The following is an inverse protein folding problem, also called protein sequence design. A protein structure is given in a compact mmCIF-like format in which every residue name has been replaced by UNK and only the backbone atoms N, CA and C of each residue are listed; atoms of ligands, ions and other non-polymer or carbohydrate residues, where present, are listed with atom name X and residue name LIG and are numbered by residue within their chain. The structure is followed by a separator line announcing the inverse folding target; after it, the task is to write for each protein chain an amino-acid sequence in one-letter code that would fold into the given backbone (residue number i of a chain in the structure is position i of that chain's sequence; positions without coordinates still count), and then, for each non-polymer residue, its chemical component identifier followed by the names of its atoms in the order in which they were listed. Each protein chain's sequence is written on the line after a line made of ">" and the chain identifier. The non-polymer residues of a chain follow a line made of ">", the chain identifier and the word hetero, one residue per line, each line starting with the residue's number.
data_IF_060318401222
#
_entry.id   IF_060318401222
#
_cell.length_a   1.000
_cell.length_b   1.000
_cell.length_c   1.000
_cell.angle_alpha   90.00
_cell.angle_beta   90.00
_cell.angle_gamma   90.00
#
_symmetry.space_group_name_H-M   'P 1'
#
loop_
_entity.id
_entity.type
_entity.pdbx_description
1 polymer ?
#
# COMPACT_ATOMS: atom_id res chain seq x y z
N UNK A 1 -5.65 5.42 23.88
CA UNK A 1 -5.47 6.77 23.45
C UNK A 1 -7.48 6.94 22.95
N UNK A 2 -7.85 7.96 22.68
CA UNK A 2 -9.55 7.70 22.79
C UNK A 2 -10.00 7.20 21.96
N UNK A 3 -10.93 6.24 21.07
CA UNK A 3 -12.01 6.30 20.22
C UNK A 3 -12.02 7.09 19.17
N UNK A 4 -12.35 8.25 19.49
CA UNK A 4 -12.26 9.13 18.49
C UNK A 4 -10.98 9.29 17.60
N UNK A 5 -9.42 9.11 18.03
CA UNK A 5 -8.20 9.46 17.79
C UNK A 5 -7.91 8.56 16.67
N UNK A 6 -8.29 7.32 17.47
CA UNK A 6 -8.71 5.77 16.59
C UNK A 6 -9.20 6.20 14.62
N UNK A 7 -10.64 6.38 14.95
CA UNK A 7 -11.67 6.63 13.75
C UNK A 7 -11.22 7.89 12.85
N UNK A 8 -10.40 8.87 13.26
CA UNK A 8 -9.74 9.78 12.35
C UNK A 8 -8.67 9.00 12.12
N UNK A 9 -7.98 8.79 12.49
CA UNK A 9 -6.86 7.84 11.66
C UNK A 9 -7.19 6.76 10.65
N UNK A 10 -8.27 6.35 11.10
CA UNK A 10 -8.81 5.24 10.11
C UNK A 10 -9.29 5.79 8.91
N UNK A 11 -9.95 7.09 8.91
CA UNK A 11 -10.99 7.74 7.95
C UNK A 11 -9.79 8.26 7.19
N UNK A 12 -8.47 8.95 8.20
CA UNK A 12 -7.34 9.62 7.07
C UNK A 12 -6.56 8.43 6.21
N UNK A 13 -6.49 7.16 6.99
CA UNK A 13 -5.80 6.26 6.23
C UNK A 13 -6.68 5.83 4.61
N UNK A 14 -7.84 5.80 4.91
CA UNK A 14 -8.94 5.45 4.17
C UNK A 14 -9.08 6.66 3.09
N UNK A 15 -8.94 7.83 3.19
CA UNK A 15 -8.54 9.06 2.02
C UNK A 15 -7.32 9.12 1.35
N UNK A 16 -6.08 8.43 2.23
CA UNK A 16 -4.80 8.17 1.13
C UNK A 16 -5.46 7.00 0.08
N UNK A 17 -5.46 6.29 0.61
CA UNK A 17 -6.04 4.93 -0.23
C UNK A 17 -6.73 5.36 -1.26
N UNK A 18 -7.88 5.82 -0.95
CA UNK A 18 -8.84 6.75 -1.91
C UNK A 18 -8.07 7.31 -3.00
N UNK A 19 -6.87 8.43 -2.73
CA UNK A 19 -6.57 8.92 -3.49
C UNK A 19 -5.63 8.18 -4.44
N UNK A 20 -4.63 7.15 -3.98
CA UNK A 20 -4.26 6.37 -4.28
C UNK A 20 -4.62 6.01 -6.03
N UNK A 21 -6.20 5.13 -5.23
CA UNK A 21 -6.98 5.03 -6.61
C UNK A 21 -7.00 5.49 -7.73
N UNK A 22 -7.12 6.76 -7.36
CA UNK A 22 -7.29 7.68 -8.10
C UNK A 22 -6.12 7.87 -9.15
N UNK A 23 -5.07 7.68 -8.27
CA UNK A 23 -3.61 7.83 -9.53
C UNK A 23 -3.11 6.35 -10.02
N UNK A 24 -3.82 5.40 -9.57
CA UNK A 24 -3.18 4.57 -10.07
C UNK A 24 -4.17 4.53 -11.62
N UNK A 25 -5.85 4.66 -11.24
CA UNK A 25 -6.46 4.65 -12.39
C UNK A 25 -6.14 5.96 -13.95
N UNK A 26 -5.16 6.78 -13.37
CA UNK A 26 -4.98 7.23 -14.52
C UNK A 26 -3.51 6.79 -14.95
N UNK A 27 -2.83 5.84 -14.48
CA UNK A 27 -1.63 4.74 -15.05
C UNK A 27 -2.77 3.58 -15.67
N UNK A 28 -3.49 3.63 -15.12
CA UNK A 28 -4.54 2.42 -16.49
C UNK A 28 -5.39 3.10 -17.60
N UNK A 29 -5.44 4.07 -17.53
CA UNK A 29 -5.97 4.78 -18.93
C UNK A 29 -4.86 5.24 -19.60
N UNK A 30 -3.58 5.72 -19.34
CA UNK A 30 -2.58 5.78 -19.96
C UNK A 30 -1.87 4.73 -20.71
N UNK A 31 -2.15 3.63 -19.96
CA UNK A 31 -1.75 1.86 -20.61
C UNK A 31 -2.65 1.42 -21.67
N UNK A 32 -4.12 1.86 -21.02
CA UNK A 32 -5.16 1.38 -22.49
C UNK A 32 -5.28 2.12 -23.45
N UNK A 33 -4.41 3.85 -23.38
CA UNK A 33 -4.31 4.05 -24.89
C UNK A 33 -2.59 3.62 -25.24
N UNK A 34 -2.02 3.15 -24.67
CA UNK A 34 -0.90 3.09 -26.02
C UNK A 34 -0.63 1.42 -25.92
N UNK A 35 -1.97 0.60 -25.41
CA UNK A 35 -2.70 -0.78 -26.05
C UNK A 35 -3.23 -0.29 -27.57
N UNK A 36 -4.03 0.83 -27.64
CA UNK A 36 -4.55 1.51 -28.60
C UNK A 36 -3.47 2.31 -29.69
N UNK A 37 -2.16 2.32 -29.51
CA UNK A 37 -1.45 2.58 -30.35
C UNK A 37 -1.69 4.53 -30.33
N UNK A 38 -1.75 4.69 -29.09
CA UNK A 38 -1.97 6.31 -29.15
C UNK A 38 -1.41 6.67 -27.81
N UNK A 39 -1.27 7.88 -27.34
CA UNK A 39 -0.47 8.34 -26.12
C UNK A 39 -1.66 8.77 -25.97
N UNK A 40 -1.35 9.31 -24.40
CA UNK A 40 -2.60 10.14 -23.56
C UNK A 40 -2.50 11.31 -23.44
N UNK A 41 -1.25 11.79 -23.35
CA UNK A 41 -0.55 13.48 -24.29
C UNK A 41 -0.15 13.91 -24.95
N UNK A 42 0.00 12.88 -25.91
CA UNK A 42 0.63 13.07 -27.91
C UNK A 42 2.06 12.84 -27.21
N UNK A 43 2.66 12.83 -26.37
CA UNK A 43 4.27 12.05 -26.52
C UNK A 43 4.65 11.29 -25.27
N UNK A 44 5.49 10.17 -25.92
CA UNK A 44 5.57 9.36 -25.36
C UNK A 44 6.28 9.64 -23.67
N UNK A 45 7.09 10.59 -24.08
CA UNK A 45 7.69 11.58 -23.13
C UNK A 45 7.52 11.78 -22.24
N UNK A 46 6.01 12.84 -22.32
CA UNK A 46 4.88 13.24 -21.38
C UNK A 46 4.19 12.43 -20.85
N UNK A 47 3.79 11.22 -21.35
CA UNK A 47 3.13 10.07 -20.59
C UNK A 47 4.51 9.09 -19.66
N UNK A 48 5.56 9.40 -20.18
CA UNK A 48 6.74 8.58 -19.11
C UNK A 48 6.54 9.61 -17.99
N UNK A 49 6.57 10.67 -17.94
CA UNK A 49 6.96 11.96 -16.69
C UNK A 49 5.27 11.46 -16.08
N UNK A 50 4.15 10.77 -16.69
CA UNK A 50 2.71 11.06 -15.96
C UNK A 50 3.23 10.01 -15.39
N UNK A 51 3.65 8.45 -15.62
CA UNK A 51 3.34 7.06 -15.00
C UNK A 51 4.36 7.73 -13.75
N UNK A 52 5.80 8.49 -14.19
CA UNK A 52 6.76 8.85 -12.87
C UNK A 52 6.72 9.71 -11.71
N UNK A 53 5.20 10.66 -12.19
CA UNK A 53 4.97 11.54 -11.52
C UNK A 53 4.07 10.41 -10.44
N UNK A 54 3.03 9.67 -10.45
CA UNK A 54 2.16 9.13 -9.80
C UNK A 54 2.60 8.16 -9.45
N UNK A 55 3.61 7.24 -9.86
CA UNK A 55 4.40 6.71 -8.93
C UNK A 55 5.11 7.20 -7.98
N UNK A 56 5.29 8.18 -7.72
CA UNK A 56 6.39 8.83 -7.28
C UNK A 56 5.12 9.63 -5.88
N UNK A 57 4.34 10.09 -6.24
CA UNK A 57 2.83 10.57 -5.42
C UNK A 57 2.28 9.39 -4.44
N UNK A 58 1.87 8.03 -5.43
CA UNK A 58 1.34 6.78 -4.50
C UNK A 58 2.65 6.74 -3.43
N UNK A 59 3.39 6.29 -3.75
CA UNK A 59 4.58 6.16 -2.63
C UNK A 59 4.67 6.68 -1.73
N UNK A 60 4.39 8.41 -1.96
CA UNK A 60 4.36 9.56 -0.55
C UNK A 60 3.22 9.45 0.08
N UNK A 61 1.87 8.69 -0.92
CA UNK A 61 0.40 8.42 0.48
C UNK A 61 0.95 7.24 0.95
N UNK A 62 1.26 6.50 0.45
CA UNK A 62 1.54 5.10 1.00
C UNK A 62 2.78 5.76 2.45
N UNK A 63 3.43 6.32 2.22
CA UNK A 63 4.46 6.53 3.67
C UNK A 63 3.71 7.34 4.22
N UNK A 64 2.32 8.65 4.18
CA UNK A 64 1.51 9.02 5.28
C UNK A 64 0.60 8.10 5.53
N UNK A 65 0.13 7.05 5.14
CA UNK A 65 -0.73 6.19 5.26
C UNK A 65 0.21 5.33 7.01
N UNK A 66 1.22 4.85 6.38
CA UNK A 66 1.97 4.26 7.67
C UNK A 66 2.22 5.65 8.92
N UNK A 67 2.78 6.39 8.32
CA UNK A 67 2.42 7.57 9.68
C UNK A 67 1.31 7.73 10.21
N UNK A 68 0.21 8.17 9.57
CA UNK A 68 -1.14 7.58 10.18
C UNK A 68 -1.40 6.45 11.40
N UNK A 69 -1.17 5.49 10.51
CA UNK A 69 -1.36 4.04 11.27
C UNK A 69 -0.62 4.01 12.60
N UNK A 70 0.79 4.49 12.73
CA UNK A 70 1.95 4.62 13.70
C UNK A 70 1.37 5.78 14.27
N UNK A 71 1.01 6.99 14.37
CA UNK A 71 -0.11 7.70 15.19
C UNK A 71 -0.76 7.52 16.04
N UNK A 72 -1.73 6.40 15.68
CA UNK A 72 -2.61 5.93 16.13
C UNK A 72 -2.42 4.95 17.11
N UNK A 73 -0.51 4.74 17.41
CA UNK A 73 0.02 4.00 18.20
C UNK A 73 0.13 5.21 19.48
N UNK A 74 -0.36 6.67 19.66
CA UNK A 74 -0.48 7.44 20.22
C UNK A 74 1.05 8.36 20.55
N UNK A 75 1.70 7.84 18.97
CA UNK A 75 3.36 8.31 18.68
C UNK A 75 3.14 9.35 17.86
N UNK A 76 4.29 9.98 18.50
CA UNK A 76 4.24 11.70 17.67
C UNK A 76 5.45 11.66 16.97
N UNK A 77 5.38 11.98 15.90
CA UNK A 77 6.19 11.83 15.01
C UNK A 77 6.80 13.50 15.00
N UNK A 78 8.05 13.71 14.85
CA UNK A 78 8.48 14.82 14.81
C UNK A 78 8.06 16.12 14.17
N UNK A 79 7.98 17.40 14.60
CA UNK A 79 7.63 18.11 13.61
C UNK A 79 8.35 18.86 12.31
N UNK A 80 9.55 18.00 12.48
CA UNK A 80 10.70 17.90 11.25
C UNK A 80 10.48 17.23 9.85
N UNK A 81 9.31 16.35 9.80
CA UNK A 81 8.45 15.85 8.52
C UNK A 81 7.61 16.37 7.65
N UNK A 82 7.19 17.69 8.39
CA UNK A 82 6.85 18.79 7.92
C UNK A 82 7.21 19.43 6.79
N UNK A 83 8.80 19.83 6.94
CA UNK A 83 9.40 20.48 5.92
C UNK A 83 10.34 20.43 5.16
N UNK A 84 10.53 19.17 4.68
CA UNK A 84 11.15 18.66 4.07
C UNK A 84 10.08 17.12 3.44
N UNK A 85 10.14 17.11 2.49
CA UNK A 85 9.69 15.76 2.11
C UNK A 85 10.68 14.81 1.91
N UNK A 86 11.72 13.82 2.27
CA UNK A 86 12.75 13.12 2.58
C UNK A 86 12.43 11.40 3.04
N UNK A 87 11.72 11.01 1.78
CA UNK A 87 11.40 9.97 2.33
C UNK A 87 11.89 8.90 3.44
N UNK A 88 13.98 8.78 2.87
CA UNK A 88 14.45 8.51 3.78
C UNK A 88 14.25 8.62 5.15
N UNK A 89 13.81 10.26 5.76
CA UNK A 89 14.01 10.20 6.78
C UNK A 89 12.47 9.80 7.94
N UNK A 90 11.75 9.64 6.67
CA UNK A 90 9.86 9.09 7.49
C UNK A 90 10.65 7.66 7.68
N UNK A 91 11.32 6.78 7.06
CA UNK A 91 11.64 5.49 7.06
C UNK A 91 11.86 5.19 8.43
N UNK A 92 13.15 6.24 8.94
CA UNK A 92 14.19 5.88 10.27
C UNK A 92 13.92 6.30 11.11
N UNK A 93 12.40 7.46 10.51
CA UNK A 93 11.70 7.50 12.17
C UNK A 93 10.62 6.52 11.74
N UNK A 94 9.65 5.97 11.32
CA UNK A 94 8.86 5.34 11.59
C UNK A 94 9.70 3.95 11.81
N UNK A 95 10.71 3.22 11.33
CA UNK A 95 11.72 2.51 12.00
C UNK A 95 12.04 2.14 13.56
N UNK A 96 12.24 3.78 13.77
CA UNK A 96 12.43 3.91 15.52
C UNK A 96 11.28 3.25 16.33
N UNK A 97 9.98 3.49 15.74
CA UNK A 97 8.77 2.93 16.51
C UNK A 97 8.31 2.09 16.50
N UNK A 98 8.21 1.48 15.18
CA UNK A 98 7.71 0.04 14.39
C UNK A 98 8.21 -0.63 13.51
N UNK A 99 9.33 -1.85 13.93
CA UNK A 99 9.93 -2.33 12.82
C UNK A 99 8.82 -3.06 11.34
N UNK A 100 7.73 -3.09 12.20
CA UNK A 100 7.00 -3.60 11.12
C UNK A 100 5.51 -2.56 10.36
N UNK A 101 6.20 -1.50 10.09
CA UNK A 101 5.56 -0.38 10.07
C UNK A 101 4.32 -0.45 8.69
N UNK A 102 5.38 -1.54 8.03
CA UNK A 102 5.05 -1.31 6.09
C UNK A 102 3.88 -2.41 6.50
N UNK A 103 3.13 -1.71 4.77
CA UNK A 103 1.73 -3.01 4.66
C UNK A 103 2.67 -4.62 4.37
N UNK A 104 1.84 -5.44 4.84
CA UNK A 104 1.59 -7.11 4.60
C UNK A 104 0.93 -7.27 3.40
N UNK A 105 0.58 -7.45 2.39
CA UNK A 105 -0.33 -7.88 1.21
C UNK A 105 -0.80 -9.22 1.60
N UNK A 106 -2.29 -8.78 1.69
CA UNK A 106 -2.90 -10.42 1.89
C UNK A 106 -3.56 -10.87 0.86
N UNK A 107 -3.58 -12.26 0.69
CA UNK A 107 -5.01 -13.34 -0.44
C UNK A 107 -6.00 -13.35 0.63
N UNK A 108 -7.23 -14.11 -0.08
CA UNK A 108 -8.18 -14.71 0.19
C UNK A 108 -7.98 -16.29 0.54
N UNK A 109 -8.52 -16.91 1.79
CA UNK A 109 -8.27 -18.28 1.58
C UNK A 109 -9.22 -19.40 2.18
N UNK A 110 -10.09 -18.33 1.34
CA UNK A 110 -11.92 -19.34 1.36
C UNK A 110 -12.06 -18.93 2.88
N UNK A 111 -12.98 -19.30 3.35
CA UNK A 111 -13.67 -19.39 4.44
C UNK A 111 -14.07 -20.77 5.36
N UNK A 112 -14.07 -21.07 6.55
CA UNK A 112 -14.27 -21.58 7.74
C UNK A 112 -15.74 -22.56 7.77
N UNK A 113 -15.55 -23.65 8.77
CA UNK A 113 -16.72 -24.41 8.36
C UNK A 113 -17.77 -23.34 9.09
N UNK A 114 -17.77 -22.35 9.92
CA UNK A 114 -18.56 -21.50 10.31
C UNK A 114 -19.18 -20.09 8.60
N UNK A 115 -18.57 -20.45 7.81
CA UNK A 115 -18.54 -19.19 6.69
C UNK A 115 -17.71 -17.90 6.90
N UNK A 116 -16.59 -18.13 8.06
CA UNK A 116 -15.72 -16.81 8.59
C UNK A 116 -14.17 -16.73 7.19
N UNK A 117 -14.55 -15.60 6.34
CA UNK A 117 -13.53 -15.72 5.18
C UNK A 117 -12.19 -15.51 6.34
N UNK A 118 -10.69 -16.57 5.65
CA UNK A 118 -9.79 -16.64 5.82
C UNK A 118 -8.97 -16.05 5.06
N UNK A 119 -7.86 -15.28 5.74
CA UNK A 119 -6.77 -14.04 4.72
C UNK A 119 -5.52 -14.96 4.99
N UNK A 120 -4.71 -15.28 4.46
CA UNK A 120 -3.23 -15.43 4.45
C UNK A 120 -2.51 -14.04 3.90
N UNK A 121 -1.23 -14.36 4.05
CA UNK A 121 -0.15 -13.16 3.45
C UNK A 121 0.06 -13.81 2.15
N UNK A 122 -0.08 -12.47 0.98
CA UNK A 122 0.01 -12.98 -0.65
C UNK A 122 1.71 -13.13 -0.88
N UNK A 123 1.83 -14.42 -1.06
CA UNK A 123 3.09 -14.70 -1.48
C UNK A 123 3.55 -14.13 -3.48
N UNK A 124 4.81 -13.75 -3.25
CA UNK A 124 5.55 -13.01 -4.24
C UNK A 124 5.21 -13.97 -5.47
N UNK A 125 5.34 -15.17 -5.26
CA UNK A 125 5.28 -16.12 -6.43
C UNK A 125 3.82 -16.16 -7.04
N UNK A 126 2.75 -15.72 -6.11
CA UNK A 126 1.43 -16.05 -6.61
C UNK A 126 0.98 -14.35 -7.79
N UNK A 127 1.54 -13.42 -7.42
CA UNK A 127 1.35 -12.11 -7.58
C UNK A 127 2.54 -11.22 -6.98
N UNK A 128 3.21 -10.72 -7.60
CA UNK A 128 4.30 -9.88 -7.29
C UNK A 128 3.86 -8.62 -7.22
N UNK A 129 4.40 -8.18 -5.82
CA UNK A 129 4.27 -6.89 -5.01
C UNK A 129 5.34 -6.47 -4.25
N UNK A 130 5.49 -4.82 -4.63
CA UNK A 130 6.93 -4.08 -4.42
C UNK A 130 7.01 -4.13 -2.36
N UNK A 131 8.36 -5.30 -2.06
CA UNK A 131 8.68 -5.04 -0.71
C UNK A 131 8.58 -3.64 -0.49
N UNK A 132 8.96 -3.38 0.81
CA UNK A 132 9.52 -1.99 1.54
C UNK A 132 10.96 -1.55 0.71
N UNK A 133 11.86 -2.15 0.54
CA UNK A 133 12.88 -1.59 0.05
C UNK A 133 12.82 -1.91 -1.84
N UNK A 134 11.84 -1.96 -2.43
CA UNK A 134 11.43 -1.99 -3.74
C UNK A 134 10.50 -0.89 -3.68
N UNK A 135 10.15 0.03 -3.34
CA UNK A 135 9.49 1.08 -2.54
C UNK A 135 10.65 2.64 -2.68
N UNK A 136 11.86 2.01 -1.91
CA UNK A 136 12.66 3.24 -2.01
C UNK A 136 13.40 3.30 -2.48
N UNK A 137 13.89 2.08 -3.64
CA UNK A 137 14.45 2.08 -4.96
C UNK A 137 13.64 2.66 -6.00
N UNK A 138 12.08 2.54 -5.90
CA UNK A 138 11.49 2.86 -7.46
C UNK A 138 11.47 4.32 -7.08
N UNK A 139 11.11 5.18 -5.83
CA UNK A 139 11.41 6.55 -5.57
C UNK A 139 12.16 7.36 -5.70
N UNK A 140 13.87 6.80 -5.65
CA UNK A 140 14.88 7.23 -6.42
C UNK A 140 14.94 7.12 -7.41
N UNK A 141 14.57 6.15 -8.25
CA UNK A 141 14.70 5.74 -9.56
C UNK A 141 13.36 6.98 -10.29
N UNK A 142 12.57 6.99 -10.00
CA UNK A 142 11.57 7.70 -10.44
C UNK A 142 12.06 9.11 -10.35
N UNK A 143 12.85 10.11 -9.30
CA UNK A 143 13.54 11.19 -9.75
C UNK A 143 14.04 11.29 -10.61
N UNK A 144 15.28 10.39 -11.34
CA UNK A 144 15.89 10.25 -12.56
C UNK A 144 15.30 10.60 -13.39
N UNK A 145 14.04 9.97 -13.74
CA UNK A 145 12.83 10.68 -14.73
C UNK A 145 12.36 11.38 -14.91
N UNK A 146 12.40 12.30 -14.12
CA UNK A 146 11.37 13.98 -13.78
C UNK A 146 12.60 15.02 -13.90
N UNK A 147 13.53 15.08 -13.84
CA UNK A 147 14.43 15.96 -14.23
C UNK A 147 14.36 16.67 -15.65
N UNK A 148 14.59 17.92 -15.41
CA UNK A 148 14.46 18.14 -17.00
C UNK A 148 15.79 18.11 -17.97
N UNK A 149 17.04 17.92 -17.47
CA UNK A 149 18.11 17.37 -18.12
C UNK A 149 17.49 16.42 -18.60
N UNK A 150 17.26 15.69 -19.78
CA UNK A 150 16.55 14.29 -19.76
C UNK A 150 17.13 13.61 -21.41
N UNK A 151 17.98 14.50 -22.06
CA UNK A 151 18.22 14.35 -23.58
C UNK A 151 19.01 13.43 -23.50
N UNK A 152 20.00 12.77 -22.82
CA UNK A 152 20.75 11.42 -22.44
C UNK A 152 20.29 10.15 -22.25
N UNK A 153 19.13 10.28 -21.65
CA UNK A 153 18.21 8.78 -20.45
C UNK A 153 17.49 8.53 -21.79
N UNK A 154 16.15 9.31 -22.87
CA UNK A 154 15.74 8.37 -23.39
C UNK A 154 16.50 8.17 -24.59
N UNK A 155 16.41 6.36 -24.67
CA UNK A 155 16.95 5.75 -26.14
C UNK A 155 16.09 5.95 -27.20
N UNK A 156 15.96 5.47 -28.18
CA UNK A 156 15.32 5.09 -29.45
C UNK A 156 14.12 4.43 -29.24
N UNK A 157 12.89 4.71 -29.77
CA UNK A 157 11.15 4.52 -29.42
C UNK A 157 10.93 3.32 -28.82
N UNK A 158 12.15 2.02 -28.49
CA UNK A 158 12.17 0.92 -28.22
C UNK A 158 12.08 1.44 -26.57
N UNK A 159 13.26 1.92 -26.54
CA UNK A 159 13.93 2.00 -24.97
C UNK A 159 12.53 3.39 -23.94
N UNK A 160 11.91 4.07 -24.90
CA UNK A 160 11.22 4.99 -24.02
C UNK A 160 10.13 3.85 -23.63
N UNK A 161 9.54 2.72 -24.53
CA UNK A 161 8.52 1.92 -24.39
C UNK A 161 8.77 1.24 -23.37
N UNK A 162 10.25 0.62 -22.74
CA UNK A 162 10.57 -0.50 -22.06
C UNK A 162 10.06 0.34 -20.67
N UNK A 163 10.62 1.63 -20.57
CA UNK A 163 10.62 2.86 -19.66
C UNK A 163 9.31 2.69 -18.98
N UNK A 164 8.67 3.01 -20.10
CA UNK A 164 6.95 3.34 -19.87
C UNK A 164 6.35 2.10 -19.19
N UNK A 165 6.82 1.21 -19.58
CA UNK A 165 6.28 -0.73 -19.38
C UNK A 165 7.28 -0.71 -17.97
N UNK A 166 7.98 -0.36 -17.39
CA UNK A 166 8.54 -0.10 -16.27
C UNK A 166 7.74 0.25 -15.31
N UNK A 167 7.35 1.58 -15.85
CA UNK A 167 6.83 2.38 -14.51
C UNK A 167 5.25 1.96 -14.18
N UNK A 168 4.71 1.19 -15.30
CA UNK A 168 3.15 0.80 -15.25
C UNK A 168 3.16 -0.18 -14.05
N UNK A 169 4.34 -1.35 -14.65
CA UNK A 169 4.45 -2.70 -14.14
C UNK A 169 5.06 -2.26 -12.29
N UNK A 170 5.62 -1.45 -12.00
CA UNK A 170 5.72 -0.99 -10.78
C UNK A 170 4.68 -0.15 -10.31
N UNK A 171 3.88 0.26 -10.61
CA UNK A 171 2.67 0.67 -10.21
C UNK A 171 1.39 -0.42 -10.39
N UNK A 172 1.71 -1.37 -10.74
CA UNK A 172 1.08 -3.15 -10.60
C UNK A 172 1.33 -3.42 -9.70
N UNK A 173 2.67 -3.37 -9.14
CA UNK A 173 3.18 -4.03 -8.34
C UNK A 173 2.89 -3.32 -6.78
N UNK A 174 2.85 -2.30 -6.99
CA UNK A 174 1.62 -1.14 -5.84
C UNK A 174 0.86 -1.42 -5.19
N UNK A 175 -0.20 -1.54 -6.47
CA UNK A 175 -1.81 -2.45 -6.69
C UNK A 175 -1.35 -3.76 -5.95
N UNK A 176 -0.51 -4.37 -6.14
CA UNK A 176 -0.66 -5.93 -5.69
C UNK A 176 -0.36 -5.72 -4.22
N UNK A 177 0.28 -4.84 -3.87
CA UNK A 177 0.76 -4.94 -2.52
C UNK A 177 0.01 -3.52 -1.24
N UNK A 178 -1.15 -3.16 -2.15
CA UNK A 178 -2.23 -2.55 -1.42
C UNK A 178 -3.20 -3.11 -1.56
N UNK A 179 -4.05 -3.50 -2.52
CA UNK A 179 -5.14 -4.12 -2.76
C UNK A 179 -6.46 -4.58 -1.33
N UNK A 180 -5.85 -5.60 -0.78
CA UNK A 180 -5.83 -5.92 0.16
C UNK A 180 -4.79 -6.21 1.18
N UNK A 181 -4.33 -5.59 2.43
CA UNK A 181 -3.39 -5.36 3.27
C UNK A 181 -3.21 -5.54 4.38
N UNK A 182 -2.80 -5.68 5.38
CA UNK A 182 -2.51 -5.12 6.66
C UNK A 182 -1.35 -4.06 7.22
N UNK A 183 -2.04 -3.48 8.37
CA UNK A 183 -0.45 -2.44 8.76
C UNK A 183 -0.52 -2.65 9.69
N UNK A 184 0.73 -3.42 10.30
CA UNK A 184 0.59 -3.56 12.12
C UNK A 184 1.00 -2.29 12.71
N UNK A 185 0.41 -1.80 13.73
CA UNK A 185 0.23 -0.69 14.70
C UNK A 185 0.97 -0.35 15.91
N UNK A 186 0.94 -1.59 16.31
CA UNK A 186 1.47 -2.09 17.57
C UNK A 186 1.57 -3.88 17.33
N UNK A 187 1.93 -4.50 18.47
CA UNK A 187 2.46 -6.14 18.34
C UNK A 187 1.19 -6.65 18.34
N UNK A 188 -0.12 -6.06 19.25
CA UNK A 188 -1.08 -6.61 19.46
C UNK A 188 -2.55 -5.79 18.17
N UNK A 189 -2.02 -4.86 17.66
CA UNK A 189 -3.19 -4.53 16.48
C UNK A 189 -2.31 -3.84 15.64
N UNK A 190 -3.55 -3.80 14.49
CA UNK A 190 -3.41 -3.64 13.26
C UNK A 190 -4.36 -2.79 12.50
N UNK A 191 -4.42 -2.14 11.45
CA UNK A 191 -5.65 -1.87 10.63
C UNK A 191 -5.29 -2.71 9.20
N UNK A 192 -6.50 -3.42 8.81
CA UNK A 192 -6.83 -4.87 7.60
C UNK A 192 -7.70 -3.37 6.75
N UNK A 193 -7.05 -3.79 5.76
CA UNK A 193 -7.57 -2.36 4.75
C UNK A 193 -7.99 -3.48 3.56
N UNK A 194 -8.60 -2.86 2.82
CA UNK A 194 -9.30 -3.88 1.27
C UNK A 194 -9.72 -2.32 0.59
N UNK A 195 -8.63 -2.22 -0.94
CA UNK A 195 -9.11 -0.90 -1.23
C UNK A 195 -10.44 -0.98 -2.54
N UNK A 196 -10.72 -1.98 -2.53
CA UNK A 196 -12.15 -2.24 -3.58
C UNK A 196 -12.97 -3.13 -2.73
N UNK A 197 -14.06 -2.51 -1.81
CA UNK A 197 -14.79 -3.25 -1.09
C UNK A 197 -15.66 -4.26 -2.25
N UNK A 198 -16.37 -5.21 -2.02
CA UNK A 198 -17.30 -5.80 -3.12
C UNK A 198 -18.42 -5.56 -3.50
N UNK A 199 -19.13 -4.80 -2.75
CA UNK A 199 -20.73 -4.41 -2.38
C UNK A 199 -20.21 -2.49 -3.57
N UNK A 200 -19.65 -1.76 -2.76
CA UNK A 200 -19.34 -0.38 -2.61
C UNK A 200 -18.25 0.05 -3.90
N UNK A 201 -17.58 -1.03 -4.00
CA UNK A 201 -16.14 -0.55 -4.74
C UNK A 201 -15.15 0.56 -4.08
N UNK A 202 -16.01 1.22 -2.68
CA UNK A 202 -14.84 1.82 -1.75
C UNK A 202 -13.59 1.21 -1.27
N UNK A 203 -13.00 1.97 -0.42
CA UNK A 203 -11.56 1.73 0.49
C UNK A 203 -12.00 1.57 2.03
N UNK A 204 -11.95 0.43 2.40
CA UNK A 204 -12.84 0.12 3.90
C UNK A 204 -11.16 0.08 4.53
N UNK A 205 -11.53 0.46 5.77
CA UNK A 205 -10.22 0.07 6.90
C UNK A 205 -10.81 -0.08 8.27
N UNK A 206 -10.47 -1.45 8.55
CA UNK A 206 -10.34 -1.66 10.23
C UNK A 206 -9.55 -1.68 10.95
N UNK A 207 -9.90 -0.99 12.16
CA UNK A 207 -9.09 -1.33 13.21
C UNK A 207 -9.40 -2.47 13.96
N UNK A 208 -8.29 -3.62 14.30
CA UNK A 208 -8.18 -5.25 14.94
C UNK A 208 -7.35 -4.80 15.95
N UNK A 209 -7.58 -5.83 16.77
CA UNK A 209 -6.90 -6.19 17.79
C UNK A 209 -6.52 -7.64 17.70
N UNK A 210 -5.29 -7.89 18.10
CA UNK A 210 -5.12 -9.52 18.15
C UNK A 210 -5.55 -9.86 19.24
N UNK A 211 -6.89 -11.35 19.39
CA UNK A 211 -7.17 -11.56 20.53
C UNK A 211 -6.16 -13.36 20.47
N UNK A 212 -6.03 -13.42 21.78
CA UNK A 212 -5.92 -14.74 22.13
C UNK A 212 -6.49 -15.64 21.99
N UNK A 213 -5.88 -16.78 21.05
CA UNK A 213 -7.81 -17.95 21.02
C UNK A 213 -7.95 -18.63 22.21
N UNK A 214 -9.27 -18.60 22.39
CA UNK A 214 -9.92 -18.90 23.64
C UNK A 214 -9.86 -20.47 24.11
N UNK A 215 -9.05 -21.12 23.24
CA UNK A 215 -8.84 -22.66 23.67
C UNK A 215 -7.38 -22.74 23.67
N UNK A 216 -6.68 -22.68 24.80
CA UNK A 216 -5.41 -23.11 25.24
C UNK A 216 -5.34 -23.61 27.19
N UNK A 217 -6.29 -23.82 27.37
CA UNK A 217 -6.26 -24.71 28.43
C UNK A 217 -6.12 -26.71 27.92
N UNK A 218 -5.45 -27.33 27.09
CA UNK A 218 -4.76 -28.34 27.50
C UNK A 218 -3.91 -28.75 26.53
N UNK A 219 -2.85 -29.20 26.72
CA UNK A 219 -1.59 -29.97 25.97
C UNK A 219 -0.82 -29.11 25.25
N UNK A 220 0.39 -29.12 25.38
CA UNK A 220 2.06 -29.16 25.05
C UNK A 220 1.74 -29.91 23.34
N UNK A 221 1.79 -29.19 22.46
CA UNK A 221 2.77 -29.06 21.73
C UNK A 221 2.79 -28.12 20.34
N UNK A 222 4.22 -27.46 19.94
CA UNK A 222 4.37 -27.03 18.55
C UNK A 222 3.00 -26.40 17.81
N UNK A 223 3.39 -24.74 17.94
CA UNK A 223 3.61 -24.11 16.55
C UNK A 223 2.26 -24.17 15.29
N UNK A 224 0.82 -23.82 15.77
CA UNK A 224 0.08 -23.34 15.18
C UNK A 224 -0.78 -22.15 15.59
N UNK A 225 -0.16 -21.25 15.84
CA UNK A 225 -1.02 -19.79 16.42
C UNK A 225 -2.41 -19.50 15.37
N UNK A 226 -4.04 -20.07 15.38
CA UNK A 226 -4.52 -19.74 15.22
C UNK A 226 -5.48 -18.17 15.49
N UNK A 227 -5.18 -17.27 14.47
CA UNK A 227 -5.63 -15.89 14.76
C UNK A 227 -7.18 -15.61 14.84
N UNK A 228 -7.95 -15.19 16.18
CA UNK A 228 -9.09 -14.93 15.52
C UNK A 228 -9.04 -13.50 15.62
N UNK A 229 -9.79 -12.61 14.75
CA UNK A 229 -9.97 -11.56 14.38
C UNK A 229 -11.38 -11.27 15.37
N UNK A 230 -11.29 -10.40 16.38
CA UNK A 230 -12.39 -9.73 16.70
C UNK A 230 -12.78 -7.75 15.88
N UNK A 231 -13.56 -8.25 15.22
CA UNK A 231 -14.56 -6.99 14.56
C UNK A 231 -15.95 -7.41 14.11
N UNK A 232 -16.87 -7.26 14.56
CA UNK A 232 -17.72 -7.52 13.69
C UNK A 232 -18.46 -6.49 12.95
N UNK A 233 -17.17 -5.58 12.15
CA UNK A 233 -17.94 -5.27 11.13
C UNK A 233 -16.98 -5.01 9.74
N UNK A 234 -16.07 -6.13 9.78
CA UNK A 234 -15.36 -6.37 8.39
C UNK A 234 -15.68 -7.52 7.71
N UNK A 235 -16.22 -7.89 8.46
CA UNK A 235 -17.03 -9.49 7.73
C UNK A 235 -18.19 -9.18 6.36
N UNK A 236 -18.78 -7.96 6.90
CA UNK A 236 -20.04 -7.56 5.72
C UNK A 236 -19.41 -6.54 4.59
N UNK A 237 -18.21 -6.23 5.00
CA UNK A 237 -17.82 -5.07 3.83
C UNK A 237 -16.60 -5.29 2.73
N UNK A 238 -16.22 -6.69 2.85
CA UNK A 238 -15.16 -7.48 2.10
C UNK A 238 -16.08 -8.18 0.77
#
# INVERSE_FOLDING_TARGET
>A
MNKKEITDCVTKYASYMEEIKKRTDVVSRLMKMHQAGQSMTGYIETDIDTVYLQLRKIIELIMFACIVANKSAGLTLNKTLRKGYEIQKIKSELQRFNLNFFPTPKAEDGSDQDGIRKVKDLAHEERPFMTETDIFKAYGNAGNYLHSQRDYQYGGSEAKTKILQRGVNSVDELVALLNHHWTDITNDSFFAVVMQGKEDGKVHVSYMERVESPNNSSKKDAQTARLFLRCYVFLELL
#
